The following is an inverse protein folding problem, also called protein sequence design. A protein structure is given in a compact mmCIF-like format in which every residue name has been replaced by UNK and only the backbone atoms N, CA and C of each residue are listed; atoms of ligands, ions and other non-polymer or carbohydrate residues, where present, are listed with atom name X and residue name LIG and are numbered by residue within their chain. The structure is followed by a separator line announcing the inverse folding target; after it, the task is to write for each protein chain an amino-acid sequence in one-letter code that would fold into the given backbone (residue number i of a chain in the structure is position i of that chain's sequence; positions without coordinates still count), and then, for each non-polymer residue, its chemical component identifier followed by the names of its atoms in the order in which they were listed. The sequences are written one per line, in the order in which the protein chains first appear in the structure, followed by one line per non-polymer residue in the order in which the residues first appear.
data_IF_000945574699
#
_entry.id   IF_000945574699
#
_cell.length_a   1.000
_cell.length_b   1.000
_cell.length_c   1.000
_cell.angle_alpha   90.00
_cell.angle_beta   90.00
_cell.angle_gamma   90.00
#
_symmetry.space_group_name_H-M   'P 1'
#
loop_
_entity.id
_entity.type
_entity.pdbx_description
1 polymer ?
#
# COMPACT_ATOMS: atom_id res chain seq x y z
N UNK A 1 1.82 15.89 29.61
CA UNK A 1 2.00 17.63 29.08
C UNK A 1 1.87 17.39 27.56
N UNK A 2 0.80 17.41 26.76
CA UNK A 2 0.82 17.57 25.23
C UNK A 2 0.76 18.62 24.59
N UNK A 3 2.60 19.26 23.57
CA UNK A 3 2.40 20.54 23.21
C UNK A 3 1.30 21.00 22.47
N UNK A 4 0.66 21.89 22.03
CA UNK A 4 -0.89 22.09 21.74
C UNK A 4 -0.77 22.11 20.15
N UNK A 5 1.14 22.42 19.44
CA UNK A 5 0.97 22.58 18.70
C UNK A 5 1.10 21.08 17.59
N UNK A 6 2.15 20.57 18.29
CA UNK A 6 2.42 19.15 17.66
C UNK A 6 1.26 17.50 17.70
N UNK A 7 0.17 17.99 18.60
CA UNK A 7 -0.83 17.13 19.07
C UNK A 7 -1.58 16.62 17.90
N UNK A 8 -2.16 17.79 16.90
CA UNK A 8 -2.58 17.55 16.04
C UNK A 8 -1.92 16.88 14.75
N UNK A 9 -0.92 16.53 14.58
CA UNK A 9 -0.02 15.83 13.55
C UNK A 9 0.34 14.41 14.67
N UNK A 10 0.68 14.25 15.20
CA UNK A 10 1.08 13.32 16.16
C UNK A 10 0.24 11.79 15.73
N UNK A 11 0.66 11.46 15.00
CA UNK A 11 0.53 9.83 15.47
C UNK A 11 0.84 8.47 16.45
N UNK A 12 0.27 7.13 15.81
CA UNK A 12 1.04 6.05 16.47
C UNK A 12 2.62 5.86 15.46
N UNK A 13 3.46 5.12 16.34
CA UNK A 13 4.62 5.29 15.43
C UNK A 13 4.01 4.04 14.29
N UNK A 14 4.91 4.14 13.36
CA UNK A 14 5.08 3.41 12.38
C UNK A 14 5.98 2.03 12.67
N UNK A 15 5.73 1.60 11.62
CA UNK A 15 6.53 0.22 11.57
C UNK A 15 7.25 -0.41 10.27
N UNK A 16 8.40 -0.93 10.28
CA UNK A 16 9.35 -1.18 8.93
C UNK A 16 9.13 -2.46 8.53
N UNK A 17 8.90 -2.83 7.65
CA UNK A 17 8.47 -4.24 7.41
C UNK A 17 9.64 -5.08 6.65
N UNK A 18 9.73 -6.13 6.98
CA UNK A 18 11.34 -6.91 5.73
C UNK A 18 11.15 -7.94 5.45
N UNK A 19 11.07 -8.17 4.00
CA UNK A 19 11.21 -9.48 3.65
C UNK A 19 12.36 -10.33 3.35
N UNK A 20 13.24 -11.27 4.58
CA UNK A 20 14.21 -11.48 4.73
C UNK A 20 14.02 -13.66 4.83
N UNK A 21 15.03 -14.01 4.30
CA UNK A 21 15.05 -15.34 4.24
C UNK A 21 14.59 -16.23 5.78
N UNK A 22 15.25 -15.29 6.86
CA UNK A 22 15.42 -15.73 8.10
C UNK A 22 15.17 -14.39 9.37
N UNK A 23 15.14 -14.77 10.32
CA UNK A 23 14.94 -13.61 11.22
C UNK A 23 16.58 -13.61 11.67
N UNK A 24 17.75 -13.35 11.24
CA UNK A 24 18.88 -13.36 11.87
C UNK A 24 19.23 -11.70 11.37
N UNK A 25 20.40 -11.14 11.80
CA UNK A 25 20.99 -10.42 11.53
C UNK A 25 21.58 -10.05 9.69
N UNK A 26 21.94 -11.01 9.49
CA UNK A 26 22.68 -11.25 8.62
C UNK A 26 21.24 -11.00 7.29
N UNK A 27 20.61 -11.94 7.23
CA UNK A 27 19.55 -11.77 6.37
C UNK A 27 18.54 -10.63 6.43
N UNK A 28 18.36 -9.82 7.60
CA UNK A 28 17.56 -8.89 7.51
C UNK A 28 18.52 -7.72 6.86
N UNK A 29 19.68 -7.53 7.41
CA UNK A 29 20.77 -6.48 6.89
C UNK A 29 20.58 -6.72 5.29
N UNK A 30 20.76 -8.14 5.16
CA UNK A 30 20.89 -7.89 3.27
C UNK A 30 19.32 -7.68 2.69
N UNK A 31 18.47 -7.96 3.34
CA UNK A 31 17.08 -7.44 3.22
C UNK A 31 16.53 -6.16 2.87
N UNK A 32 17.46 -5.28 3.94
CA UNK A 32 17.67 -3.71 3.60
C UNK A 32 18.05 -3.55 2.50
N UNK A 33 19.71 -3.69 2.50
CA UNK A 33 20.59 -3.83 1.44
C UNK A 33 19.72 -3.77 -0.23
N UNK A 34 18.99 -5.01 -0.01
CA UNK A 34 18.44 -5.16 -1.39
C UNK A 34 17.08 -4.53 -1.66
N UNK A 35 16.54 -3.42 -0.15
CA UNK A 35 15.77 -2.74 -0.32
C UNK A 35 14.58 -3.29 0.07
N UNK A 36 14.38 -4.74 0.06
CA UNK A 36 12.78 -5.60 -0.22
C UNK A 36 12.18 -5.10 1.49
N UNK A 37 11.63 -3.60 1.31
CA UNK A 37 10.94 -3.27 2.82
C UNK A 37 10.04 -2.54 2.14
N UNK A 38 9.08 -2.14 3.41
CA UNK A 38 7.95 -1.90 3.18
C UNK A 38 7.76 -0.65 4.69
N UNK A 39 6.93 -0.12 4.41
CA UNK A 39 6.25 1.11 5.76
C UNK A 39 4.76 0.90 6.17
N UNK A 40 4.68 0.76 7.49
CA UNK A 40 3.30 1.07 7.85
C UNK A 40 3.15 2.36 8.56
N UNK A 41 1.76 2.86 8.59
CA UNK A 41 1.58 3.74 9.84
C UNK A 41 1.13 3.70 11.14
N UNK A 42 1.22 2.54 11.22
CA UNK A 42 1.38 1.82 12.71
C UNK A 42 0.85 0.14 12.69
N UNK A 43 -0.18 -0.17 11.88
CA UNK A 43 -1.08 -1.18 11.56
C UNK A 43 0.26 -2.23 11.17
N UNK A 44 -0.04 -3.66 11.20
CA UNK A 44 0.70 -4.80 10.75
C UNK A 44 0.61 -5.13 9.05
N UNK A 45 -0.12 -4.13 8.34
CA UNK A 45 -0.35 -4.44 7.09
C UNK A 45 1.19 -4.82 6.38
N UNK A 46 0.79 -6.41 5.79
CA UNK A 46 2.04 -6.83 4.56
C UNK A 46 1.90 -6.40 3.67
N UNK A 47 2.56 -6.29 3.04
CA UNK A 47 2.71 -5.83 0.84
C UNK A 47 3.79 -6.78 0.35
N UNK A 48 3.10 -7.40 -0.73
CA UNK A 48 4.03 -7.81 -1.55
C UNK A 48 3.98 -7.01 -3.11
N UNK A 49 5.19 -6.82 -3.58
CA UNK A 49 5.07 -5.72 -4.76
C UNK A 49 6.25 -6.83 -5.65
N UNK A 50 5.85 -7.04 -6.86
CA UNK A 50 7.11 -7.52 -8.16
C UNK A 50 6.21 -6.90 -9.29
N UNK A 51 7.85 -6.96 -10.08
CA UNK A 51 7.36 -6.18 -11.53
C UNK A 51 7.64 -7.07 -12.29
N UNK A 52 7.67 -7.50 -13.54
CA UNK A 52 7.78 -8.46 -14.65
C UNK A 52 7.42 -7.81 -15.75
N UNK A 53 7.66 -8.22 -17.05
CA UNK A 53 7.57 -8.28 -18.32
C UNK A 53 7.12 -9.63 -19.11
N UNK A 54 7.17 -10.62 -18.19
CA UNK A 54 6.87 -12.04 -18.40
C UNK A 54 5.83 -12.51 -17.47
N UNK A 55 4.64 -12.10 -16.34
CA UNK A 55 4.18 -12.55 -15.92
C UNK A 55 2.87 -12.63 -16.70
N UNK A 56 2.04 -14.31 -16.66
CA UNK A 56 0.99 -14.31 -16.68
C UNK A 56 0.11 -14.09 -16.65
N UNK A 57 -1.41 -14.48 -17.04
CA UNK A 57 -2.33 -13.51 -16.24
C UNK A 57 -2.86 -14.66 -14.87
N UNK A 58 -2.46 -16.14 -15.16
CA UNK A 58 -3.29 -16.96 -14.23
C UNK A 58 -1.86 -17.25 -13.08
N UNK A 59 -0.77 -15.66 -13.17
CA UNK A 59 -0.09 -15.91 -11.51
C UNK A 59 -0.71 -15.97 -10.55
N UNK A 60 -2.13 -15.09 -10.69
CA UNK A 60 -2.83 -14.88 -9.36
C UNK A 60 -3.22 -16.15 -8.57
N UNK A 61 -3.63 -17.09 -9.86
CA UNK A 61 -4.38 -18.14 -9.31
C UNK A 61 -3.51 -19.55 -8.87
N UNK A 62 -2.22 -19.57 -8.88
CA UNK A 62 -1.04 -20.32 -8.67
C UNK A 62 -1.11 -20.39 -7.29
N UNK A 63 -1.22 -21.33 -6.76
CA UNK A 63 -0.72 -21.88 -5.33
C UNK A 63 0.65 -21.57 -4.67
N UNK A 64 1.57 -21.48 -5.71
CA UNK A 64 3.20 -20.76 -5.26
C UNK A 64 3.52 -19.18 -6.28
N UNK A 65 2.53 -18.82 -6.64
CA UNK A 65 2.06 -17.09 -6.81
C UNK A 65 3.54 -16.51 -6.82
N UNK A 66 3.96 -16.33 -5.40
CA UNK A 66 5.18 -15.75 -5.10
C UNK A 66 6.16 -16.23 -5.69
N UNK A 67 6.90 -17.37 -5.67
CA UNK A 67 7.82 -18.14 -5.97
C UNK A 67 7.99 -17.65 -7.35
N UNK A 68 6.71 -18.08 -8.30
CA UNK A 68 6.50 -17.67 -9.52
C UNK A 68 7.22 -16.17 -9.65
N UNK A 69 6.90 -15.31 -8.53
CA UNK A 69 6.91 -13.79 -9.10
C UNK A 69 8.69 -13.36 -8.64
N UNK A 70 9.07 -14.28 -7.67
CA UNK A 70 10.84 -14.03 -7.85
C UNK A 70 11.18 -14.78 -8.63
N UNK A 71 11.31 -15.40 -9.21
CA UNK A 71 11.90 -16.65 -10.73
C UNK A 71 11.58 -15.47 -12.02
N UNK A 72 10.31 -15.16 -11.85
CA UNK A 72 10.24 -14.49 -13.28
C UNK A 72 10.08 -12.89 -13.28
N UNK A 73 10.36 -12.28 -12.01
CA UNK A 73 10.42 -11.05 -12.01
C UNK A 73 11.41 -10.17 -10.81
N UNK A 74 10.99 -8.96 -10.71
CA UNK A 74 12.12 -8.37 -9.84
C UNK A 74 11.22 -8.17 -8.49
N UNK A 75 11.92 -8.34 -7.58
CA UNK A 75 10.94 -7.75 -6.33
C UNK A 75 11.11 -6.09 -6.16
N UNK A 76 9.94 -6.12 -4.99
CA UNK A 76 10.72 -4.03 -4.42
C UNK A 76 11.60 -3.71 -3.82
N UNK A 77 12.32 -2.50 -4.25
CA UNK A 77 13.32 -2.09 -4.17
C UNK A 77 14.36 -2.57 -5.68
N UNK A 78 14.09 -3.11 -6.50
CA UNK A 78 14.46 -3.69 -7.23
C UNK A 78 14.44 -2.90 -8.89
N UNK A 79 15.02 -3.12 -10.03
CA UNK A 79 14.99 -2.10 -11.03
C UNK A 79 14.78 -3.27 -12.29
N UNK A 80 13.91 -2.94 -13.14
CA UNK A 80 13.65 -3.64 -14.68
C UNK A 80 14.30 -2.58 -15.41
N UNK A 81 14.92 -3.79 -16.40
CA UNK A 81 15.18 -3.05 -17.83
C UNK A 81 14.50 -3.20 -18.87
N UNK A 82 14.57 -1.83 -19.79
CA UNK A 82 13.77 -2.63 -20.86
C UNK A 82 13.71 -3.65 -21.57
N UNK A 83 12.15 -4.48 -22.14
CA UNK A 83 12.11 -5.63 -22.65
C UNK A 83 11.41 -5.49 -23.69
N UNK A 84 10.87 -4.40 -24.05
CA UNK A 84 9.82 -4.30 -25.39
C UNK A 84 8.66 -4.49 -24.89
N UNK A 85 8.15 -4.67 -24.27
CA UNK A 85 6.80 -5.40 -23.35
C UNK A 85 6.34 -4.22 -22.55
N UNK A 86 4.94 -4.16 -22.22
CA UNK A 86 4.19 -3.50 -20.93
C UNK A 86 4.62 -4.68 -19.60
N UNK A 87 5.43 -3.89 -19.09
CA UNK A 87 5.35 -4.59 -17.52
C UNK A 87 4.20 -4.69 -16.63
N UNK A 88 4.25 -5.99 -16.15
CA UNK A 88 3.17 -6.22 -15.58
C UNK A 88 3.40 -6.13 -13.84
N UNK A 89 2.34 -5.61 -12.99
CA UNK A 89 2.83 -5.41 -11.72
C UNK A 89 2.10 -6.34 -10.44
N UNK A 90 2.53 -7.33 -9.85
CA UNK A 90 1.93 -8.28 -8.95
C UNK A 90 1.58 -7.46 -7.48
N UNK A 91 0.59 -7.50 -7.11
CA UNK A 91 0.60 -6.13 -5.75
C UNK A 91 -0.14 -6.76 -5.26
N UNK A 92 -0.03 -7.84 -3.32
CA UNK A 92 -1.24 -8.16 -2.84
C UNK A 92 -0.19 -8.33 -1.36
N UNK A 93 -1.39 -7.47 -0.56
CA UNK A 93 -1.45 -7.08 0.62
C UNK A 93 -2.69 -7.93 1.75
N UNK A 94 -2.13 -7.71 2.61
CA UNK A 94 -2.71 -8.76 3.91
C UNK A 94 -3.05 -7.73 5.06
N UNK A 95 -4.24 -7.39 5.60
CA UNK A 95 -4.83 -6.28 6.39
C UNK A 95 -3.87 -6.70 7.95
N UNK A 96 -3.58 -5.81 8.53
CA UNK A 96 -3.34 -6.37 9.89
C UNK A 96 -5.14 -6.58 10.91
N UNK A 97 -4.78 -8.20 11.56
CA UNK A 97 -6.08 -8.47 11.96
C UNK A 97 -6.91 -7.73 12.97
N UNK A 98 -6.00 -7.18 14.09
CA UNK A 98 -5.86 -5.88 14.91
C UNK A 98 -6.43 -4.79 14.16
N UNK A 99 -6.43 -4.09 13.11
CA UNK A 99 -6.73 -3.26 12.72
C UNK A 99 -8.16 -2.81 11.69
N UNK A 100 -7.98 -2.07 11.01
CA UNK A 100 -9.55 -2.29 9.96
C UNK A 100 -9.04 -2.83 8.85
N UNK A 101 -10.48 -3.49 8.01
CA UNK A 101 -9.82 -3.91 6.42
C UNK A 101 -9.48 -3.16 5.53
N UNK A 102 -9.02 -3.57 4.49
CA UNK A 102 -8.12 -2.71 3.12
C UNK A 102 -9.21 -2.35 2.73
N UNK A 103 -9.21 -1.03 2.05
CA UNK A 103 -10.15 -0.30 1.60
C UNK A 103 -9.65 -0.59 0.01
N UNK A 104 -7.91 -0.27 -0.38
CA UNK A 104 -7.65 -0.07 -1.53
C UNK A 104 -6.36 -0.55 -1.77
N UNK A 105 -6.09 -0.70 -3.12
CA UNK A 105 -4.66 -0.92 -3.27
C UNK A 105 -4.46 0.20 -4.08
N UNK A 106 -3.26 0.70 -4.30
CA UNK A 106 -2.62 1.85 -5.03
C UNK A 106 -1.41 1.69 -5.69
N UNK A 107 -1.19 2.11 -6.87
CA UNK A 107 0.17 1.94 -7.83
C UNK A 107 0.32 3.54 -8.07
N UNK A 108 1.61 3.93 -7.68
CA UNK A 108 1.74 5.25 -8.16
C UNK A 108 3.01 5.29 -8.75
N UNK A 109 2.89 6.05 -9.76
CA UNK A 109 4.06 6.24 -10.82
C UNK A 109 4.64 7.33 -10.40
N UNK A 110 5.87 7.35 -10.71
CA UNK A 110 6.33 8.32 -10.84
C UNK A 110 7.24 8.75 -12.18
N UNK A 111 7.85 9.75 -12.66
CA UNK A 111 8.15 9.88 -14.58
C UNK A 111 8.71 11.14 -14.81
N UNK A 112 9.84 11.25 -15.34
CA UNK A 112 10.37 12.13 -15.95
C UNK A 112 9.69 12.41 -17.20
N UNK A 113 9.34 13.69 -17.46
CA UNK A 113 8.94 14.04 -18.81
C UNK A 113 8.81 15.36 -19.36
N UNK A 114 9.97 15.21 -20.42
CA UNK A 114 10.29 16.79 -20.77
C UNK A 114 11.51 17.38 -19.83
N UNK A 115 11.97 16.71 -18.67
CA UNK A 115 13.00 17.15 -17.64
C UNK A 115 12.10 17.45 -16.43
N UNK A 116 10.64 17.53 -16.51
CA UNK A 116 9.91 17.98 -15.35
C UNK A 116 9.51 16.07 -14.73
N UNK A 117 9.56 16.60 -13.35
CA UNK A 117 8.90 15.43 -12.48
C UNK A 117 7.26 15.18 -12.72
N UNK A 118 6.42 13.90 -12.98
CA UNK A 118 5.30 13.82 -13.18
C UNK A 118 5.20 12.50 -12.14
N UNK A 119 3.77 12.55 -11.72
CA UNK A 119 3.13 11.21 -10.79
C UNK A 119 1.74 11.24 -10.57
N UNK A 120 1.29 10.35 -11.21
CA UNK A 120 0.10 9.52 -11.13
C UNK A 120 -0.14 8.48 -10.35
N UNK A 121 -1.66 8.09 -10.21
CA UNK A 121 -2.27 7.29 -8.79
C UNK A 121 -3.17 6.46 -9.43
N UNK A 122 -2.77 5.55 -9.60
CA UNK A 122 -3.63 4.29 -9.85
C UNK A 122 -4.67 3.58 -8.54
N UNK A 123 -5.69 3.18 -8.97
CA UNK A 123 -6.04 2.75 -7.79
C UNK A 123 -6.38 1.22 -8.38
N UNK A 124 -5.83 0.20 -7.84
CA UNK A 124 -5.48 -1.08 -9.04
C UNK A 124 -6.61 -2.79 -8.24
N UNK A 125 -6.86 -2.64 -6.92
CA UNK A 125 -7.81 -3.08 -6.52
C UNK A 125 -8.54 -2.21 -5.45
N UNK A 126 -10.24 -2.78 -5.32
CA UNK A 126 -10.82 -2.10 -4.14
C UNK A 126 -11.58 -3.33 -3.77
N UNK A 127 -12.02 -2.48 -2.47
CA UNK A 127 -12.59 -4.00 -1.03
C UNK A 127 -13.74 -4.00 -2.21
N UNK A 128 -14.60 -4.85 -1.29
CA UNK A 128 -15.68 -5.70 -1.60
C UNK A 128 -15.93 -6.00 -3.24
N UNK A 129 -15.03 -6.02 -3.57
CA UNK A 129 -15.42 -6.78 -5.18
C UNK A 129 -15.19 -5.80 -6.09
N UNK A 130 -15.22 -4.62 -5.71
CA UNK A 130 -15.63 -3.73 -6.81
C UNK A 130 -13.81 -3.45 -7.56
N UNK A 131 -13.99 -2.91 -9.03
CA UNK A 131 -13.27 -2.63 -9.62
C UNK A 131 -13.18 -1.29 -9.78
N UNK A 132 -11.78 -0.87 -9.88
CA UNK A 132 -11.95 0.50 -10.34
C UNK A 132 -12.17 1.25 -11.57
N UNK A 133 -13.05 2.20 -11.64
CA UNK A 133 -13.90 3.03 -12.62
C UNK A 133 -12.48 3.05 -13.70
N UNK A 134 -13.11 2.63 -14.93
CA UNK A 134 -11.62 3.05 -16.34
C UNK A 134 -11.47 4.31 -16.38
N UNK A 135 -12.14 5.25 -16.19
CA UNK A 135 -11.59 6.83 -17.01
C UNK A 135 -11.51 7.31 -15.80
N UNK A 136 -12.08 7.02 -14.39
CA UNK A 136 -11.19 8.16 -13.49
C UNK A 136 -9.81 7.17 -13.20
N UNK A 137 -9.80 5.71 -13.00
CA UNK A 137 -8.95 4.83 -12.54
C UNK A 137 -9.18 4.93 -10.78
N UNK A 138 -9.84 5.44 -10.31
CA UNK A 138 -10.26 5.51 -8.99
C UNK A 138 -11.08 4.07 -9.10
N UNK A 139 -11.40 3.52 -7.74
CA UNK A 139 -12.27 2.99 -6.24
C UNK A 139 -13.82 3.93 -6.22
N UNK A 140 -14.68 3.24 -5.90
CA UNK A 140 -16.07 4.20 -6.12
C UNK A 140 -15.41 4.34 -4.67
N UNK A 141 -16.09 5.65 -3.91
CA UNK A 141 -16.39 6.12 -2.86
C UNK A 141 -17.12 4.86 -1.83
N UNK A 142 -16.31 5.12 -0.95
CA UNK A 142 -16.56 4.30 0.39
C UNK A 142 -17.27 5.23 1.56
N UNK A 143 -18.80 5.08 1.47
CA UNK A 143 -19.09 5.20 2.84
C UNK A 143 -19.39 4.15 4.26
N UNK A 144 -17.97 4.78 5.10
CA UNK A 144 -18.02 3.90 6.11
C UNK A 144 -17.70 4.86 7.38
N UNK A 145 -18.63 5.10 7.70
CA UNK A 145 -19.37 5.62 8.54
C UNK A 145 -18.71 5.02 10.00
N UNK A 146 -17.46 5.91 10.59
CA UNK A 146 -17.00 5.47 11.76
C UNK A 146 -17.75 5.98 13.34
N UNK A 147 -18.38 5.34 14.17
CA UNK A 147 -18.41 6.13 14.90
C UNK A 147 -18.43 6.83 16.16
N UNK A 148 -17.72 7.50 16.13
CA UNK A 148 -16.67 8.47 16.95
C UNK A 148 -17.20 8.33 18.69
N UNK A 149 -18.51 7.80 18.63
CA UNK A 149 -18.42 7.80 20.31
C UNK A 149 -18.11 6.15 21.25
N UNK A 150 -18.39 5.43 20.10
CA UNK A 150 -18.02 4.11 20.84
C UNK A 150 -16.57 3.44 19.75
N UNK A 151 -16.25 4.03 19.04
CA UNK A 151 -15.58 3.80 17.67
C UNK A 151 -15.86 2.76 16.74
N UNK A 152 -17.40 1.93 17.04
CA UNK A 152 -17.95 1.15 15.97
C UNK A 152 -17.42 1.51 14.26
N UNK A 153 -17.07 0.44 13.90
CA UNK A 153 -17.00 0.69 12.36
C UNK A 153 -18.49 0.00 11.99
N UNK A 154 -19.10 0.12 10.67
CA UNK A 154 -19.97 -0.55 10.19
C UNK A 154 -19.02 -1.92 9.35
N UNK A 155 -19.92 -3.05 9.19
CA UNK A 155 -19.21 -4.40 8.86
C UNK A 155 -19.21 -4.32 7.51
N UNK A 156 -18.34 -3.18 6.82
CA UNK A 156 -17.88 -3.13 5.65
C UNK A 156 -16.77 -4.28 4.98
N UNK A 157 -17.15 -4.73 3.82
CA UNK A 157 -16.62 -5.94 3.35
C UNK A 157 -15.67 -6.56 3.96
N UNK A 158 -15.56 -8.09 3.54
CA UNK A 158 -14.49 -9.00 4.27
C UNK A 158 -12.94 -8.51 3.37
N UNK A 159 -12.85 -7.38 2.96
CA UNK A 159 -11.23 -7.39 2.60
C UNK A 159 -10.62 -7.41 3.79
N UNK A 160 -9.93 -8.42 3.95
CA UNK A 160 -8.92 -9.00 4.77
C UNK A 160 -7.67 -8.95 3.82
N UNK A 161 -7.97 -9.27 2.39
CA UNK A 161 -6.89 -9.60 1.60
C UNK A 161 -7.24 -8.96 0.20
N UNK A 162 -6.14 -8.18 -0.46
CA UNK A 162 -6.48 -7.76 -1.76
C UNK A 162 -5.20 -7.71 -2.27
N UNK A 163 -5.27 -8.08 -3.58
CA UNK A 163 -4.66 -8.90 -5.08
C UNK A 163 -4.76 -8.63 -6.23
N UNK A 164 -3.75 -8.23 -7.06
CA UNK A 164 -4.09 -8.00 -8.40
C UNK A 164 -2.89 -8.17 -8.92
N UNK A 165 -3.06 -8.54 -10.68
CA UNK A 165 -1.82 -8.10 -11.47
C UNK A 165 -2.64 -7.22 -12.38
N UNK A 166 -1.97 -6.28 -12.42
CA UNK A 166 -1.74 -4.79 -12.71
C UNK A 166 -0.81 -4.37 -14.09
N UNK A 167 -1.19 -3.95 -15.44
CA UNK A 167 -0.32 -3.46 -16.62
C UNK A 167 -0.62 -2.31 -16.33
N UNK A 168 0.82 -1.59 -16.46
CA UNK A 168 0.63 0.17 -16.86
C UNK A 168 -0.01 0.58 -18.61
N UNK A 169 -0.99 1.20 -18.28
CA UNK A 169 -2.08 1.32 -19.80
C UNK A 169 -1.23 2.75 -20.22
N UNK A 170 -0.28 3.51 -19.33
CA UNK A 170 0.14 4.29 -19.72
C UNK A 170 1.46 4.37 -19.60
N UNK A 171 2.14 2.98 -20.08
CA UNK A 171 3.98 2.92 -20.15
C UNK A 171 4.33 3.16 -21.11
N UNK A 172 5.10 4.30 -21.16
CA UNK A 172 6.34 4.42 -22.38
C UNK A 172 7.57 4.12 -21.94
N UNK A 173 8.09 3.04 -22.76
CA UNK A 173 9.20 2.58 -22.76
C UNK A 173 10.45 3.71 -22.89
N UNK A 174 10.31 4.45 -23.44
CA UNK A 174 11.57 5.49 -23.63
C UNK A 174 11.89 6.44 -22.11
N UNK A 175 11.08 6.53 -20.98
CA UNK A 175 10.65 7.02 -19.76
C UNK A 175 11.38 6.62 -18.68
N UNK A 176 12.17 7.03 -17.82
CA UNK A 176 12.96 6.86 -16.95
C UNK A 176 11.74 6.48 -15.40
N UNK A 177 11.32 5.30 -15.24
CA UNK A 177 10.09 5.46 -14.49
C UNK A 177 10.23 4.80 -12.59
N UNK A 178 9.43 5.15 -11.75
CA UNK A 178 9.52 4.33 -10.96
C UNK A 178 8.12 4.09 -10.14
N UNK A 179 7.81 2.66 -9.80
CA UNK A 179 6.83 2.33 -9.27
C UNK A 179 6.36 2.34 -8.06
N UNK A 180 5.59 2.23 -7.16
CA UNK A 180 5.40 1.84 -5.64
C UNK A 180 4.18 2.05 -5.47
N UNK A 181 3.86 0.15 -4.47
CA UNK A 181 2.38 0.13 -3.68
C UNK A 181 2.30 1.60 -2.42
N UNK A 182 1.12 1.98 -2.41
CA UNK A 182 0.01 2.64 -1.19
C UNK A 182 -1.09 1.74 -0.69
N UNK A 183 -0.84 1.25 0.47
CA UNK A 183 -1.99 0.14 0.53
C UNK A 183 -3.04 1.34 1.41
N UNK A 184 -4.29 1.36 1.93
CA UNK A 184 -5.07 1.86 2.19
C UNK A 184 -6.21 0.66 3.26
N UNK A 185 -6.45 1.33 4.43
CA UNK A 185 -7.48 0.55 5.38
C UNK A 185 -8.64 1.47 5.37
N UNK A 186 -9.97 0.81 5.52
CA UNK A 186 -10.96 1.57 5.72
C UNK A 186 -10.71 2.82 7.37
N UNK A 187 -11.12 3.71 6.95
CA UNK A 187 -10.72 4.65 8.60
C UNK A 187 -11.62 4.51 9.59
N UNK A 188 -11.06 4.41 10.77
CA UNK A 188 -11.09 4.16 12.18
C UNK A 188 -11.22 4.76 13.32
N UNK A 189 -11.56 5.09 14.28
CA UNK A 189 -10.73 6.37 15.08
C UNK A 189 -9.67 6.27 15.62
N UNK A 190 -9.80 7.35 15.61
CA UNK A 190 -7.84 8.16 15.93
C UNK A 190 -7.29 7.42 17.47
N UNK A 191 -6.06 6.32 17.96
CA UNK A 191 -5.54 7.18 19.11
C UNK A 191 -6.52 7.42 20.13
N UNK A 192 -6.44 9.71 20.09
CA UNK A 192 -6.73 10.40 21.03
C UNK A 192 -8.40 10.05 21.13
N UNK A 193 -9.10 9.81 19.71
CA UNK A 193 -10.60 9.36 20.21
C UNK A 193 -10.92 8.09 21.23
N UNK A 194 -9.94 7.35 21.30
CA UNK A 194 -10.01 5.84 21.88
C UNK A 194 -9.69 6.33 23.63
N UNK A 195 -8.42 7.17 23.62
CA UNK A 195 -7.94 8.11 24.98
C UNK A 195 -9.42 8.81 25.40
N UNK A 196 -10.36 9.21 25.13
CA UNK A 196 -11.20 10.32 25.19
C UNK A 196 -12.10 9.23 25.61
N UNK A 197 -12.93 8.46 24.91
CA UNK A 197 -14.06 7.53 25.53
C UNK A 197 -13.38 6.70 26.77
N UNK A 198 -12.19 6.35 26.56
CA UNK A 198 -11.61 5.55 28.17
C UNK A 198 -11.70 6.05 28.94
N UNK A 199 -11.34 7.89 29.28
CA UNK A 199 -11.46 8.28 30.10
C UNK A 199 -12.85 8.99 30.46
N UNK A 200 -13.33 8.52 29.33
CA UNK A 200 -15.47 9.73 29.70
C UNK A 200 -15.12 10.84 29.69
N UNK A 201 -14.06 11.74 28.62
CA UNK A 201 -13.95 12.80 28.56
C UNK A 201 -14.29 12.94 27.14
N UNK A 202 -14.75 14.50 26.98
CA UNK A 202 -14.73 15.02 25.37
C UNK A 202 -13.98 14.66 24.24
N UNK A 203 -13.68 14.43 23.11
CA UNK A 203 -13.07 14.82 22.27
C UNK A 203 -12.41 16.07 22.24
N UNK A 204 -10.80 16.53 21.92
CA UNK A 204 -10.12 17.85 21.71
C UNK A 204 -11.16 18.33 20.49
N UNK A 205 -11.50 19.66 20.59
CA UNK A 205 -11.82 20.46 19.60
C UNK A 205 -10.50 20.13 18.52
N UNK A 206 -10.78 20.37 17.35
CA UNK A 206 -10.27 20.63 16.26
C UNK A 206 -9.11 19.72 15.78
N UNK A 207 -9.09 18.56 16.47
CA UNK A 207 -8.25 16.99 16.49
C UNK A 207 -9.20 16.30 15.53
N UNK A 208 -9.18 15.66 14.30
CA UNK A 208 -9.60 14.76 14.03
C UNK A 208 -10.07 13.70 14.71
N UNK A 209 -10.97 12.97 14.53
CA UNK A 209 -11.81 11.69 15.48
C UNK A 209 -11.31 10.76 15.02
N UNK A 210 -11.16 10.72 13.41
CA UNK A 210 -10.53 9.31 12.68
C UNK A 210 -9.19 9.84 12.41
N UNK A 211 -8.74 8.42 11.70
CA UNK A 211 -7.49 8.41 10.85
C UNK A 211 -7.60 7.02 10.09
N UNK A 212 -7.17 7.18 9.10
CA UNK A 212 -7.14 6.33 7.48
C UNK A 212 -5.71 5.88 7.63
N UNK A 213 -4.95 4.66 8.23
CA UNK A 213 -3.84 3.80 8.08
C UNK A 213 -3.81 3.49 6.92
N UNK A 214 -2.07 3.70 6.31
CA UNK A 214 -1.46 3.51 5.28
C UNK A 214 -0.36 2.61 5.22
N UNK A 215 -0.05 1.68 4.14
CA UNK A 215 1.60 1.41 3.81
C UNK A 215 1.69 1.38 2.77
N UNK A 216 3.16 1.69 2.86
CA UNK A 216 3.78 1.98 1.48
C UNK A 216 4.84 0.60 1.40
N UNK A 217 5.06 0.57 -0.03
CA UNK A 217 6.15 -0.44 -0.39
C UNK A 217 7.55 0.18 -0.91
N UNK A 218 8.69 -0.32 -0.70
CA UNK A 218 9.70 0.46 -1.83
C UNK A 218 9.49 0.30 -3.18
N UNK A 219 10.23 1.05 -4.28
CA UNK A 219 9.98 1.31 -5.77
C UNK A 219 10.50 0.34 -6.33
N UNK A 220 9.75 0.18 -7.15
CA UNK A 220 10.65 -0.80 -8.47
C UNK A 220 10.78 0.26 -9.61
N UNK A 221 12.06 0.17 -9.75
CA UNK A 221 12.67 0.77 -10.83
C UNK A 221 12.54 0.69 -11.99
N UNK A 222 11.94 1.76 -13.36
CA UNK A 222 12.03 1.24 -14.64
C UNK A 222 13.28 1.98 -15.32
N UNK A 223 14.07 1.33 -16.20
CA UNK A 223 15.65 2.00 -16.79
C UNK A 223 15.05 1.43 -18.36
N UNK A 224 14.71 2.87 -18.94
CA UNK A 224 15.27 2.54 -20.71
C UNK A 224 16.78 1.89 -20.76
N UNK A 225 16.63 0.90 -21.75
CA UNK A 225 18.18 1.01 -22.89
C UNK A 225 19.02 2.09 -23.40
#
# INVERSE_FOLDING_TARGET
IYSNTAFKTWSASGLAGIWAESNTRSDLFDAMLRKEVFSTSGPRIKIRFFGSFKFKDDLLESSNAIARAYTDGVPMGDTMTQDGQIPSFLVWSIADPNSSMLQRLQIIKGWIDLGEFREKVFDVACAGGHKPDPSSRRCPDYDFPVNPTNCGASKASDSTELKTLWRDPEFDESQLAFYYVRVLEHPKCRWSTWDAIRSNVKPRIGIPETIQDRAWSSPIWYVPK
#
